data_IF_088090223939
#
_entry.id   IF_088090223939
#
_cell.length_a   1.000
_cell.length_b   1.000
_cell.length_c   1.000
_cell.angle_alpha   90.00
_cell.angle_beta   90.00
_cell.angle_gamma   90.00
#
_symmetry.space_group_name_H-M   'P 1'
#
loop_
_entity.id
_entity.type
_entity.pdbx_description
1 polymer ?
#
# COMPACT_ATOMS: atom_id res chain seq x y z
N UNK A 1 25.15 23.56 -38.23
CA UNK A 1 24.75 22.30 -37.10
C UNK A 1 23.85 22.68 -36.29
N UNK A 2 23.94 23.82 -35.72
CA UNK A 2 23.00 24.28 -34.52
C UNK A 2 22.00 23.22 -34.20
N UNK A 3 20.82 23.64 -35.43
CA UNK A 3 19.51 23.35 -35.45
C UNK A 3 19.51 22.07 -35.60
N UNK A 4 20.49 20.35 -35.59
CA UNK A 4 20.03 19.29 -35.70
C UNK A 4 20.49 18.74 -34.25
N UNK A 5 21.12 19.33 -33.48
CA UNK A 5 21.82 19.22 -31.91
C UNK A 5 20.15 19.54 -31.04
N UNK A 6 19.67 21.01 -31.74
CA UNK A 6 18.58 21.43 -31.20
C UNK A 6 17.41 20.36 -31.44
N UNK A 7 17.02 19.91 -32.65
CA UNK A 7 15.57 19.40 -32.59
C UNK A 7 16.03 17.73 -32.25
N UNK A 8 16.95 16.79 -31.92
CA UNK A 8 17.68 15.93 -31.21
C UNK A 8 17.45 16.15 -29.78
N UNK A 9 17.78 16.95 -28.88
CA UNK A 9 17.52 17.10 -27.66
C UNK A 9 16.13 17.73 -27.15
N UNK A 10 14.81 18.20 -28.47
CA UNK A 10 13.87 18.45 -28.09
C UNK A 10 13.23 17.28 -27.76
N UNK A 11 13.35 16.05 -28.92
CA UNK A 11 12.99 14.27 -28.66
C UNK A 11 13.55 13.83 -27.54
N UNK A 12 14.44 14.10 -27.16
CA UNK A 12 15.21 13.36 -26.10
C UNK A 12 14.83 13.84 -24.89
N UNK A 13 14.16 14.95 -24.20
CA UNK A 13 13.90 15.59 -23.60
C UNK A 13 12.26 15.62 -23.50
N UNK A 14 11.43 15.53 -24.78
CA UNK A 14 9.99 14.90 -24.43
C UNK A 14 9.88 13.52 -24.23
N UNK A 15 11.02 12.84 -24.42
CA UNK A 15 10.59 11.05 -24.08
C UNK A 15 11.10 10.82 -22.65
N UNK A 16 11.95 12.21 -22.08
CA UNK A 16 12.25 11.56 -20.90
C UNK A 16 10.93 12.20 -19.85
N UNK A 17 10.34 13.62 -20.11
CA UNK A 17 9.14 14.33 -19.50
C UNK A 17 8.26 12.77 -19.61
N UNK A 18 7.90 12.16 -20.59
CA UNK A 18 7.01 11.19 -20.69
C UNK A 18 7.34 9.79 -19.82
N UNK A 19 8.54 9.50 -19.27
CA UNK A 19 8.95 9.08 -18.22
C UNK A 19 8.68 9.10 -17.54
N UNK A 20 8.71 10.72 -16.88
CA UNK A 20 8.88 10.93 -15.25
C UNK A 20 7.36 10.87 -15.22
N UNK A 21 6.56 11.26 -15.97
CA UNK A 21 5.01 11.51 -15.77
C UNK A 21 4.21 10.42 -15.97
N UNK A 22 4.84 9.13 -16.12
CA UNK A 22 4.36 8.27 -16.19
C UNK A 22 3.13 8.23 -17.39
N UNK A 23 3.17 8.94 -19.02
CA UNK A 23 2.20 9.11 -20.15
C UNK A 23 1.89 7.62 -20.56
N UNK A 24 0.87 7.42 -21.11
CA UNK A 24 0.66 6.02 -21.58
C UNK A 24 1.80 6.12 -22.92
N UNK A 25 2.75 4.70 -23.09
CA UNK A 25 3.62 4.98 -24.15
C UNK A 25 4.75 5.54 -24.01
N UNK A 26 5.06 6.16 -22.78
CA UNK A 26 6.45 6.41 -22.15
C UNK A 26 7.78 5.88 -22.61
N UNK A 27 7.47 4.46 -22.83
CA UNK A 27 8.47 3.57 -22.87
C UNK A 27 9.03 3.68 -24.50
N UNK A 28 8.09 4.11 -25.15
CA UNK A 28 8.31 4.23 -26.49
C UNK A 28 8.76 5.00 -26.99
N UNK A 29 8.44 6.22 -26.82
CA UNK A 29 8.72 7.60 -26.56
C UNK A 29 10.10 7.84 -25.70
N UNK A 30 10.69 7.22 -25.12
CA UNK A 30 11.95 7.09 -24.48
C UNK A 30 12.75 6.62 -25.43
N UNK A 31 12.53 5.44 -26.01
CA UNK A 31 13.17 4.33 -27.15
C UNK A 31 13.28 5.45 -28.64
N UNK A 32 12.56 6.14 -29.03
CA UNK A 32 12.49 6.91 -29.89
C UNK A 32 13.58 8.03 -29.41
N UNK A 33 13.49 8.76 -28.58
CA UNK A 33 14.14 10.00 -27.46
C UNK A 33 15.87 9.25 -27.54
N UNK A 34 16.19 8.18 -26.97
CA UNK A 34 17.47 7.71 -27.04
C UNK A 34 18.08 7.24 -28.22
N UNK A 35 17.69 6.57 -29.22
CA UNK A 35 17.81 6.62 -30.70
C UNK A 35 18.29 7.52 -31.65
N UNK A 36 17.10 8.63 -31.41
CA UNK A 36 17.08 9.99 -32.01
C UNK A 36 18.90 10.95 -31.31
N UNK A 37 19.36 10.16 -30.29
CA UNK A 37 20.25 10.79 -29.92
C UNK A 37 22.01 9.88 -30.20
N UNK A 38 21.39 8.75 -30.10
CA UNK A 38 22.65 7.82 -30.58
C UNK A 38 22.75 7.89 -31.96
N UNK A 39 22.05 8.32 -32.62
CA UNK A 39 22.41 9.00 -34.64
C UNK A 39 22.81 10.04 -34.75
N UNK A 40 22.67 10.94 -33.27
CA UNK A 40 23.20 12.83 -33.51
C UNK A 40 24.44 12.18 -33.49
N UNK A 41 25.03 11.76 -31.59
CA UNK A 41 26.66 11.24 -31.32
C UNK A 41 27.62 10.74 -32.26
N UNK A 42 26.52 9.96 -33.54
CA UNK A 42 27.46 8.95 -34.12
C UNK A 42 27.80 10.24 -35.43
N UNK A 43 27.24 10.84 -35.59
CA UNK A 43 27.20 11.69 -36.64
C UNK A 43 28.14 13.31 -36.28
N UNK A 44 28.08 13.41 -34.99
CA UNK A 44 28.55 14.61 -34.17
C UNK A 44 30.23 13.68 -34.37
N UNK A 45 30.47 12.69 -34.37
CA UNK A 45 32.24 12.44 -33.68
C UNK A 45 32.62 12.36 -35.33
N UNK A 46 31.96 12.98 -36.87
CA UNK A 46 32.91 13.26 -37.93
C UNK A 46 32.43 14.93 -37.92
N UNK A 47 32.29 15.70 -37.44
CA UNK A 47 32.00 17.18 -37.18
C UNK A 47 33.53 17.51 -36.58
N UNK A 48 34.04 18.21 -37.66
CA UNK A 48 35.33 19.27 -36.89
C UNK A 48 35.33 20.06 -35.70
N UNK A 49 36.48 19.61 -34.56
CA UNK A 49 36.20 20.33 -32.92
C UNK A 49 36.00 21.84 -33.28
N UNK A 50 34.71 22.10 -32.40
CA UNK A 50 34.84 23.84 -33.15
C UNK A 50 35.40 24.38 -32.39
N UNK A 51 36.28 25.64 -33.56
CA UNK A 51 37.21 26.79 -33.16
C UNK A 51 36.72 27.46 -31.45
N UNK A 52 37.84 26.76 -30.33
CA UNK A 52 37.53 27.39 -29.62
C UNK A 52 37.70 29.37 -29.71
N UNK A 53 36.92 30.18 -29.34
CA UNK A 53 37.05 31.90 -29.31
C UNK A 53 37.87 31.81 -28.15
N UNK A 54 38.85 32.82 -29.06
CA UNK A 54 39.76 33.44 -28.38
C UNK A 54 39.24 34.48 -27.19
N UNK A 55 39.16 33.83 -25.37
CA UNK A 55 38.48 34.53 -24.76
C UNK A 55 39.51 35.52 -24.42
N UNK A 56 40.60 35.55 -24.42
CA UNK A 56 41.26 36.44 -24.53
C UNK A 56 41.54 37.82 -25.00
N UNK A 57 40.45 37.62 -26.30
CA UNK A 57 40.60 39.05 -27.08
C UNK A 57 39.49 39.78 -26.02
N UNK A 58 38.51 39.53 -25.05
CA UNK A 58 37.26 40.09 -24.85
C UNK A 58 37.76 39.86 -23.06
N UNK A 59 38.58 39.29 -22.58
CA UNK A 59 38.73 39.17 -20.91
C UNK A 59 40.56 38.76 -20.65
N UNK A 60 41.27 40.17 -21.18
CA UNK A 60 42.98 39.87 -20.89
C UNK A 60 43.87 39.65 -19.66
N UNK A 61 42.41 39.52 -18.66
CA UNK A 61 43.47 38.52 -17.52
C UNK A 61 43.32 36.80 -17.74
N UNK A 62 42.79 36.39 -18.63
CA UNK A 62 43.11 35.20 -19.61
C UNK A 62 44.46 34.67 -20.17
N UNK A 63 44.68 36.00 -19.98
CA UNK A 63 46.04 35.84 -21.42
C UNK A 63 47.12 35.53 -20.05
N UNK A 64 47.69 33.84 -20.41
CA UNK A 64 48.67 33.52 -19.82
C UNK A 64 48.20 32.38 -18.91
N UNK A 65 47.15 31.83 -18.93
CA UNK A 65 47.09 30.36 -18.89
C UNK A 65 47.45 29.77 -20.27
N UNK A 66 48.50 29.23 -19.96
CA UNK A 66 48.76 28.74 -21.19
C UNK A 66 47.80 27.13 -21.01
N UNK A 67 47.21 26.33 -22.64
CA UNK A 67 46.35 25.12 -22.53
C UNK A 67 47.14 24.12 -22.04
N UNK A 68 46.77 23.46 -21.39
CA UNK A 68 47.22 22.27 -20.68
C UNK A 68 47.91 21.23 -21.50
N UNK A 69 47.81 21.44 -22.94
CA UNK A 69 48.45 20.41 -24.00
C UNK A 69 49.72 21.43 -24.60
N UNK A 70 50.09 22.05 -24.27
CA UNK A 70 51.56 22.87 -24.53
C UNK A 70 52.32 22.42 -23.39
N UNK A 71 52.26 21.66 -22.29
CA UNK A 71 53.25 21.41 -21.38
C UNK A 71 53.69 20.03 -21.12
N UNK A 72 54.40 19.74 -22.99
CA UNK A 72 55.49 18.79 -22.62
C UNK A 72 56.38 19.44 -23.35
N UNK A 73 57.26 20.70 -22.42
CA UNK A 73 58.41 21.45 -22.57
C UNK A 73 58.81 22.45 -21.92
N UNK A 74 58.81 22.07 -20.26
CA UNK A 74 59.73 23.48 -19.47
C UNK A 74 60.09 22.99 -18.48
N UNK A 75 61.37 22.61 -18.27
CA UNK A 75 62.27 22.41 -16.66
C UNK A 75 61.21 22.93 -15.92
N UNK A 76 61.17 22.38 -14.45
CA UNK A 76 60.97 22.95 -13.33
C UNK A 76 59.43 23.19 -12.29
N UNK A 77 58.54 22.81 -12.82
CA UNK A 77 57.43 22.84 -11.88
C UNK A 77 57.66 22.08 -10.58
N UNK A 78 56.85 21.93 -9.54
CA UNK A 78 56.82 21.20 -8.04
C UNK A 78 55.85 20.28 -8.33
N UNK A 79 56.39 19.51 -7.79
CA UNK A 79 55.41 17.74 -7.51
C UNK A 79 53.99 18.13 -7.64
N UNK A 80 53.05 17.75 -7.99
CA UNK A 80 51.34 17.90 -7.43
C UNK A 80 51.51 17.81 -6.23
N UNK A 81 52.32 17.01 -5.25
CA UNK A 81 52.13 17.41 -3.75
C UNK A 81 52.91 17.85 -3.27
N UNK A 82 53.74 18.74 -3.59
CA UNK A 82 54.43 19.91 -3.41
C UNK A 82 53.39 21.18 -3.30
N UNK A 83 52.66 21.24 -4.35
CA UNK A 83 51.88 22.20 -5.09
C UNK A 83 50.76 22.57 -3.95
N UNK A 84 50.05 21.01 -3.68
CA UNK A 84 49.09 21.04 -2.57
C UNK A 84 49.58 21.24 -1.51
N UNK A 85 50.64 20.68 -0.67
CA UNK A 85 51.27 21.67 0.36
C UNK A 85 51.52 22.98 0.55
N UNK A 86 52.26 23.45 -0.86
CA UNK A 86 51.81 24.58 -0.29
C UNK A 86 50.74 25.68 -0.69
N UNK A 87 49.71 24.59 -1.06
CA UNK A 87 48.47 25.24 -1.15
C UNK A 87 48.04 25.21 0.05
N UNK A 88 48.14 23.99 1.23
CA UNK A 88 47.71 24.05 2.60
C UNK A 88 49.03 25.20 3.27
N UNK A 89 49.60 25.13 3.20
CA UNK A 89 50.69 26.28 3.92
C UNK A 89 50.64 27.82 3.68
N UNK A 90 49.82 28.13 2.14
CA UNK A 90 49.41 29.36 1.90
C UNK A 90 48.27 29.54 2.36
N UNK A 91 46.89 28.70 2.48
CA UNK A 91 45.89 28.88 3.02
C UNK A 91 45.79 29.10 4.15
N UNK A 92 47.17 28.96 5.28
CA UNK A 92 46.86 28.78 6.66
C UNK A 92 46.09 27.62 7.27
N UNK A 93 45.82 26.86 6.82
CA UNK A 93 45.50 25.48 7.42
C UNK A 93 45.76 25.00 8.64
N UNK A 94 45.81 25.43 9.72
CA UNK A 94 45.87 25.21 10.92
C UNK A 94 45.48 24.03 11.64
N UNK A 95 45.99 23.14 12.08
CA UNK A 95 45.68 21.76 12.82
C UNK A 95 44.28 21.93 13.55
N UNK A 96 43.83 23.68 14.30
CA UNK A 96 42.54 23.54 14.46
C UNK A 96 41.86 24.01 14.10
N UNK A 97 41.87 24.55 12.44
CA UNK A 97 40.50 24.58 11.51
C UNK A 97 41.00 22.97 10.99
N UNK A 98 41.88 21.92 10.66
CA UNK A 98 41.33 20.83 10.30
C UNK A 98 40.33 19.76 11.67
N UNK A 99 40.53 20.46 12.99
CA UNK A 99 40.12 20.03 14.08
C UNK A 99 38.77 20.11 14.12
N UNK A 100 38.36 21.50 13.52
CA UNK A 100 37.35 22.07 13.85
C UNK A 100 36.26 21.44 12.84
N UNK A 101 36.65 21.46 11.61
CA UNK A 101 36.37 20.96 10.23
C UNK A 101 35.91 19.12 10.88
N UNK A 102 37.03 18.32 11.40
CA UNK A 102 36.33 17.34 11.59
C UNK A 102 35.44 17.07 12.83
N UNK A 103 35.34 17.78 14.00
CA UNK A 103 34.04 18.12 14.65
C UNK A 103 33.12 18.25 14.07
N UNK A 104 33.00 19.34 13.19
CA UNK A 104 31.46 19.75 12.32
C UNK A 104 31.19 18.67 11.66
N UNK A 105 32.31 17.93 10.87
CA UNK A 105 31.83 16.62 10.23
C UNK A 105 31.03 15.38 10.81
N UNK A 106 31.64 15.59 11.94
CA UNK A 106 31.31 14.31 12.89
C UNK A 106 29.93 14.59 13.59
N UNK A 107 29.71 16.07 14.60
CA UNK A 107 28.43 16.51 14.72
C UNK A 107 27.26 16.64 13.52
N UNK A 108 27.50 17.08 12.13
CA UNK A 108 26.79 16.78 10.93
C UNK A 108 26.35 15.84 10.68
N UNK A 109 27.36 14.10 10.88
CA UNK A 109 26.74 12.54 10.90
C UNK A 109 25.94 12.34 12.38
N UNK A 110 26.69 13.05 13.12
CA UNK A 110 25.49 12.59 14.58
C UNK A 110 24.55 13.25 14.17
N UNK A 111 23.70 14.66 13.71
CA UNK A 111 22.68 15.02 13.51
C UNK A 111 21.92 14.40 12.67
N UNK A 112 22.44 13.97 11.07
CA UNK A 112 22.01 13.10 10.61
C UNK A 112 21.35 11.76 10.52
N UNK A 113 22.32 11.03 11.60
CA UNK A 113 21.94 9.90 12.21
C UNK A 113 20.64 9.84 12.99
N UNK A 114 20.62 10.95 13.62
CA UNK A 114 19.37 11.68 14.74
C UNK A 114 18.11 11.59 13.69
N UNK A 115 18.22 12.86 12.41
CA UNK A 115 17.06 12.56 11.86
C UNK A 115 16.75 11.46 11.18
N UNK A 116 17.47 10.24 10.95
CA UNK A 116 17.25 8.76 10.68
C UNK A 116 16.27 8.45 11.34
N UNK A 117 16.61 8.33 12.61
CA UNK A 117 16.09 7.71 14.11
C UNK A 117 14.46 8.60 14.47
N UNK A 118 15.03 9.59 14.31
CA UNK A 118 13.12 10.67 14.12
C UNK A 118 12.47 10.24 12.82
N UNK A 119 12.66 10.14 11.87
CA UNK A 119 11.83 10.11 10.84
C UNK A 119 11.86 8.28 10.84
N UNK A 120 12.30 7.73 11.15
CA UNK A 120 11.90 6.32 11.39
C UNK A 120 10.36 6.16 13.20
N UNK A 121 10.93 6.75 14.32
CA UNK A 121 9.99 6.95 15.05
C UNK A 121 8.63 7.81 14.61
N UNK A 122 9.10 8.95 13.51
CA UNK A 122 7.60 9.82 12.97
C UNK A 122 6.33 8.49 12.27
N UNK A 123 7.19 7.76 11.51
CA UNK A 123 6.51 7.00 10.91
C UNK A 123 5.88 5.77 11.83
N UNK A 124 6.81 5.07 12.78
CA UNK A 124 6.27 4.30 13.78
C UNK A 124 4.82 4.63 14.46
N UNK A 125 5.22 6.02 15.08
CA UNK A 125 3.63 6.62 15.33
C UNK A 125 3.05 7.17 14.51
N UNK A 126 3.20 6.94 12.97
CA UNK A 126 1.64 7.32 12.36
C UNK A 126 0.81 5.32 12.13
N UNK A 127 2.08 5.11 11.74
CA UNK A 127 1.63 3.77 11.73
C UNK A 127 0.77 3.01 13.08
N UNK A 128 1.18 3.60 14.54
CA UNK A 128 0.77 3.71 15.46
C UNK A 128 -1.10 4.34 15.80
N UNK A 129 -1.08 5.66 14.96
CA UNK A 129 -2.14 6.13 14.84
C UNK A 129 -3.23 5.40 13.93
N UNK A 130 -2.80 5.06 13.42
CA UNK A 130 -3.72 4.08 12.37
C UNK A 130 -3.77 2.63 13.17
N UNK A 131 -3.48 1.83 13.69
CA UNK A 131 -3.54 0.67 14.38
C UNK A 131 -4.50 0.99 15.69
N UNK A 132 -4.29 2.22 16.41
CA UNK A 132 -5.09 2.93 16.93
C UNK A 132 -6.67 3.04 16.81
N UNK A 133 -6.76 3.64 15.37
CA UNK A 133 -7.99 3.85 14.68
C UNK A 133 -8.52 2.54 14.51
N UNK A 134 -8.04 1.35 13.53
CA UNK A 134 -8.26 0.77 13.71
C UNK A 134 -8.92 -0.30 14.87
N UNK A 135 -7.94 -0.40 15.50
CA UNK A 135 -8.80 -0.84 16.70
C UNK A 135 -9.86 -0.69 17.44
N UNK A 136 -10.15 0.77 17.87
CA UNK A 136 -11.03 1.83 17.98
C UNK A 136 -12.50 1.33 16.90
N UNK A 137 -11.99 1.16 15.49
CA UNK A 137 -13.54 0.95 14.73
C UNK A 137 -13.77 -0.78 15.36
N UNK A 138 -12.31 -1.93 15.45
CA UNK A 138 -12.95 -3.06 15.82
C UNK A 138 -13.51 -3.52 17.06
N UNK A 139 -13.40 -2.42 17.70
CA UNK A 139 -14.16 -2.35 19.56
C UNK A 139 -15.45 -2.02 19.24
N UNK A 140 -15.68 -0.41 18.17
CA UNK A 140 -17.40 -0.40 17.51
C UNK A 140 -18.11 -1.65 17.50
N UNK A 141 -17.64 -1.78 16.07
CA UNK A 141 -17.67 -3.69 15.82
C UNK A 141 -18.25 -4.29 17.06
N UNK A 142 -17.34 -4.76 17.64
CA UNK A 142 -17.32 -5.70 18.98
C UNK A 142 -18.93 -4.82 19.32
N UNK A 143 -19.06 -4.12 19.84
CA UNK A 143 -19.91 -3.18 20.99
C UNK A 143 -21.32 -3.25 20.07
N UNK A 144 -21.38 -3.03 18.58
CA UNK A 144 -22.27 -3.26 17.73
C UNK A 144 -22.75 -4.87 17.70
N UNK A 145 -21.72 -5.41 17.61
CA UNK A 145 -22.36 -7.22 17.56
C UNK A 145 -22.48 -7.73 19.19
N UNK A 146 -22.06 -7.17 20.50
CA UNK A 146 -22.82 -7.78 21.56
C UNK A 146 -24.22 -7.19 21.55
N UNK A 147 -24.47 -5.66 21.28
CA UNK A 147 -26.02 -5.49 20.97
C UNK A 147 -26.93 -6.60 20.18
N UNK A 148 -26.61 -6.98 19.05
CA UNK A 148 -26.98 -7.92 17.90
C UNK A 148 -27.48 -9.04 18.97
N UNK A 149 -26.35 -9.53 19.24
CA UNK A 149 -26.34 -11.19 20.11
C UNK A 149 -26.98 -11.15 21.22
N UNK A 150 -27.28 -10.03 22.24
CA UNK A 150 -28.51 -9.48 23.26
C UNK A 150 -29.44 -9.44 22.74
N UNK A 151 -29.85 -8.89 21.72
CA UNK A 151 -30.88 -8.87 20.76
C UNK A 151 -32.02 -10.34 20.38
N UNK A 152 -30.63 -10.93 19.36
CA UNK A 152 -31.05 -12.34 19.23
C UNK A 152 -31.12 -13.48 20.62
N UNK A 153 -30.61 -13.24 21.18
CA UNK A 153 -30.64 -13.97 22.33
C UNK A 153 -32.01 -13.78 23.74
N UNK A 154 -32.21 -12.58 23.18
CA UNK A 154 -34.13 -12.32 23.49
C UNK A 154 -34.74 -12.59 23.07
N UNK A 155 -35.18 -12.63 21.56
CA UNK A 155 -35.96 -13.18 20.20
C UNK A 155 -35.93 -14.92 20.59
N UNK A 156 -34.29 -15.37 20.85
CA UNK A 156 -34.01 -16.84 20.81
C UNK A 156 -35.18 -17.44 22.22
N UNK A 157 -34.84 -16.60 23.13
CA UNK A 157 -35.65 -16.97 24.75
C UNK A 157 -37.07 -16.93 24.46
N UNK A 158 -37.71 -16.02 23.72
CA UNK A 158 -39.24 -15.30 23.61
C UNK A 158 -39.72 -16.63 22.32
N UNK A 159 -38.99 -17.33 21.27
CA UNK A 159 -39.29 -17.63 20.40
C UNK A 159 -39.66 -19.54 21.50
N UNK A 160 -38.55 -19.82 22.37
CA UNK A 160 -38.32 -20.74 23.49
C UNK A 160 -39.59 -20.70 24.51
N UNK A 161 -39.82 -20.11 24.62
CA UNK A 161 -40.96 -19.45 25.89
C UNK A 161 -42.41 -19.73 25.06
N UNK A 162 -42.68 -19.16 23.55
CA UNK A 162 -43.64 -19.60 23.35
C UNK A 162 -43.75 -21.28 22.29
N UNK A 163 -42.56 -21.70 21.93
CA UNK A 163 -42.68 -23.52 21.76
C UNK A 163 -42.69 -23.90 22.94
N UNK A 164 -42.68 -23.64 24.00
CA UNK A 164 -42.63 -24.38 25.45
C UNK A 164 -44.22 -24.63 26.02
N UNK A 165 -44.77 -23.25 25.56
CA UNK A 165 -46.42 -23.19 25.88
C UNK A 165 -47.03 -24.26 24.58
N UNK A 166 -46.38 -23.70 23.11
CA UNK A 166 -47.60 -24.38 22.50
C UNK A 166 -47.42 -26.22 22.55
N UNK A 167 -46.19 -26.60 23.00
CA UNK A 167 -45.77 -27.99 23.55
C UNK A 167 -46.84 -28.30 24.51
N UNK A 168 -46.92 -27.01 25.42
CA UNK A 168 -47.71 -27.65 26.36
C UNK A 168 -49.65 -27.55 26.11
N UNK A 169 -49.70 -26.68 25.21
CA UNK A 169 -51.19 -26.77 24.34
C UNK A 169 -51.76 -28.36 23.92
N UNK A 170 -50.83 -28.04 23.19
CA UNK A 170 -50.49 -29.88 22.11
C UNK A 170 -50.60 -30.56 23.43
N UNK A 171 -50.02 -31.19 24.21
CA UNK A 171 -49.93 -32.15 25.08
C UNK A 171 -51.49 -31.87 25.61
N UNK A 172 -51.91 -31.09 26.03
CA UNK A 172 -53.38 -31.04 26.40
C UNK A 172 -54.79 -31.95 25.60
N UNK A 173 -54.12 -30.60 24.22
CA UNK A 173 -54.70 -31.30 22.91
C UNK A 173 -54.75 -33.03 22.35
N UNK A 174 -53.67 -33.59 22.91
CA UNK A 174 -53.40 -34.96 22.45
C UNK A 174 -54.13 -35.66 23.77
N UNK A 175 -54.04 -35.76 25.08
CA UNK A 175 -54.92 -35.75 25.95
C UNK A 175 -56.45 -36.25 25.73
N UNK A 176 -56.58 -34.89 24.93
CA UNK A 176 -58.69 -34.77 24.98
C UNK A 176 -58.65 -35.76 23.31
N UNK A 177 -57.98 -35.69 22.41
CA UNK A 177 -57.79 -36.49 21.42
C UNK A 177 -58.28 -38.01 22.40
N UNK A 178 -57.28 -38.27 22.85
CA UNK A 178 -57.14 -39.55 23.40
C UNK A 178 -58.39 -39.97 24.51
N UNK A 179 -58.69 -39.01 25.11
CA UNK A 179 -60.42 -38.95 25.68
C UNK A 179 -61.62 -39.68 24.35
N UNK A 180 -61.52 -38.37 23.52
CA UNK A 180 -62.65 -38.59 22.16
C UNK A 180 -62.26 -39.79 21.76
N UNK A 181 -61.66 -40.30 21.65
CA UNK A 181 -61.15 -41.76 21.18
C UNK A 181 -61.64 -43.25 21.74
N UNK A 182 -61.35 -43.01 22.96
CA UNK A 182 -61.53 -44.12 23.84
C UNK A 182 -63.12 -43.66 24.02
N UNK A 183 -63.91 -42.71 24.34
CA UNK A 183 -65.46 -42.75 24.25
C UNK A 183 -66.10 -43.23 22.90
N UNK A 184 -65.25 -42.44 21.62
CA UNK A 184 -65.97 -43.31 20.51
C UNK A 184 -65.49 -44.92 19.95
N UNK A 185 -64.41 -45.38 20.70
CA UNK A 185 -64.64 -46.77 20.95
C UNK A 185 -65.99 -47.18 21.68
N UNK A 186 -65.74 -46.98 22.95
CA UNK A 186 -66.99 -47.23 23.81
C UNK A 186 -68.42 -47.27 23.13
N UNK A 187 -68.82 -46.04 22.77
CA UNK A 187 -69.80 -46.14 21.73
C UNK A 187 -70.11 -47.08 20.31
N UNK A 188 -68.81 -46.94 20.06
CA UNK A 188 -68.76 -48.34 18.70
C UNK A 188 -69.29 -49.56 19.55
N UNK A 189 -68.72 -50.22 20.65
CA UNK A 189 -68.81 -51.38 21.43
C UNK A 189 -70.25 -51.20 21.53
N UNK A 190 -70.74 -50.45 22.54
CA UNK A 190 -72.34 -50.10 22.92
C UNK A 190 -72.98 -50.39 21.56
N UNK A 191 -72.82 -50.04 19.90
CA UNK A 191 -73.44 -49.98 18.88
C UNK A 191 -74.19 -51.15 18.36
N UNK A 192 -72.70 -51.90 18.58
CA UNK A 192 -72.11 -52.98 17.75
C UNK A 192 -73.04 -54.20 18.75
N UNK A 193 -72.92 -53.86 19.70
CA UNK A 193 -73.53 -54.89 21.15
C UNK A 193 -75.16 -54.53 20.82
N UNK A 194 -75.92 -53.47 20.84
CA UNK A 194 -77.31 -53.53 20.54
C UNK A 194 -77.75 -53.82 18.90
N UNK A 195 -76.97 -53.57 17.83
CA UNK A 195 -77.11 -54.46 16.38
C UNK A 195 -77.06 -55.96 16.83
N UNK A 196 -75.69 -56.13 17.35
CA UNK A 196 -75.81 -57.75 17.65
C UNK A 196 -77.27 -58.70 18.37
N UNK A 197 -77.80 -57.31 19.54
CA UNK A 197 -78.49 -57.77 20.15
C UNK A 197 -80.00 -57.73 18.95
N UNK A 198 -80.07 -56.90 18.25
CA UNK A 198 -81.27 -57.00 17.37
C UNK A 198 -81.24 -57.80 16.57
N UNK A 199 -80.36 -58.24 15.46
CA UNK A 199 -79.72 -59.60 14.86
C UNK A 199 -80.04 -60.42 15.71
N UNK A 200 -79.79 -60.93 16.89
CA UNK A 200 -80.23 -62.30 17.70
C UNK A 200 -81.63 -62.44 17.67
N UNK A 201 -82.66 -61.12 18.14
CA UNK A 201 -83.71 -61.23 18.18
C UNK A 201 -84.23 -61.16 16.98
N UNK A 202 -83.70 -60.87 15.82
CA UNK A 202 -84.46 -60.75 14.11
C UNK A 202 -84.27 -62.59 13.75
N UNK A 203 -83.42 -63.14 14.63
CA UNK A 203 -83.44 -64.41 14.19
C UNK A 203 -83.90 -65.52 14.70
N UNK A 204 -84.48 -65.23 16.11
CA UNK A 204 -85.04 -65.83 17.12
C UNK A 204 -86.30 -66.07 16.81
N UNK A 205 -87.28 -64.99 16.20
CA UNK A 205 -88.21 -64.48 15.75
C UNK A 205 -88.54 -65.24 13.95
N UNK A 206 -87.70 -65.71 13.45
CA UNK A 206 -87.43 -66.84 12.34
C UNK A 206 -87.88 -68.22 12.19
N UNK A 207 -88.24 -68.93 13.33
CA UNK A 207 -88.42 -70.04 13.84
C UNK A 207 -89.88 -70.50 14.49
#
# INVERSE_FOLDING_TARGET
MSKLYGIGASVVILGAMFKILHYPGADFMLVLGLTTEAVIFFFSAFEKPHEEYDWTLVYPELAGMEDPDEEIRGENRLSPTQELDKMLEDAKIDGELIESLGSGLRRFGDAASKLSVTVDAAAATQEYGEQLSLASKNMESLNALYAVQLESSANHMEAQNSLIEKLNSSINDSERLADEVSSLANNMSQLNSVYGGMLSAMNINKN
#
